data_IF_883586666333
#
_entry.id   IF_883586666333
#
_cell.length_a   1.000
_cell.length_b   1.000
_cell.length_c   1.000
_cell.angle_alpha   90.00
_cell.angle_beta   90.00
_cell.angle_gamma   90.00
#
_symmetry.space_group_name_H-M   'P 1'
#
loop_
_entity.id
_entity.type
_entity.pdbx_description
1 polymer ?
#
# COMPACT_ATOMS: atom_id res chain seq x y z
N UNK A 1 15.31 -21.62 2.01
CA UNK A 1 15.00 -20.33 1.47
C UNK A 1 15.45 -19.21 2.69
N UNK A 2 16.33 -18.18 2.37
CA UNK A 2 16.90 -17.16 2.88
C UNK A 2 16.53 -15.85 2.78
N UNK A 3 15.82 -14.88 3.15
CA UNK A 3 15.47 -13.60 3.05
C UNK A 3 16.12 -12.50 3.96
N UNK A 4 16.01 -11.36 2.90
CA UNK A 4 17.39 -10.54 3.81
C UNK A 4 16.00 -9.80 4.77
N UNK A 5 16.32 -8.82 5.85
CA UNK A 5 15.31 -8.45 6.70
C UNK A 5 14.28 -7.47 5.90
N UNK A 6 14.88 -6.67 5.11
CA UNK A 6 13.89 -5.94 3.95
C UNK A 6 13.04 -7.35 3.29
N UNK A 7 13.43 -8.01 2.74
CA UNK A 7 12.03 -9.11 2.01
C UNK A 7 11.17 -9.68 3.33
N UNK A 8 11.39 -9.49 4.46
CA UNK A 8 10.97 -10.50 5.10
C UNK A 8 10.13 -8.83 5.56
N UNK A 9 10.27 -7.90 5.90
CA UNK A 9 9.55 -6.83 5.90
C UNK A 9 8.35 -6.56 5.12
N UNK A 10 8.82 -7.02 3.47
CA UNK A 10 7.65 -6.70 2.68
C UNK A 10 7.45 -7.74 2.54
N UNK A 11 7.57 -8.96 2.69
CA UNK A 11 6.12 -10.19 2.87
C UNK A 11 5.52 -9.92 4.17
N UNK A 12 5.72 -9.37 5.27
CA UNK A 12 4.41 -8.88 6.20
C UNK A 12 3.63 -7.90 5.73
N UNK A 13 4.18 -7.01 5.04
CA UNK A 13 3.19 -5.56 3.99
C UNK A 13 2.27 -6.62 4.09
N UNK A 14 2.71 -7.57 2.53
CA UNK A 14 1.57 -8.38 1.45
C UNK A 14 0.90 -9.17 2.48
N UNK A 15 1.27 -9.93 3.74
CA UNK A 15 0.61 -10.71 4.92
C UNK A 15 -0.64 -9.48 5.16
N UNK A 16 -0.21 -8.71 5.89
CA UNK A 16 -1.33 -8.12 6.23
C UNK A 16 -2.13 -7.43 5.60
N UNK A 17 -1.60 -6.99 4.15
CA UNK A 17 -2.48 -6.42 3.24
C UNK A 17 -3.43 -7.67 2.49
N UNK A 18 -3.35 -8.72 2.31
CA UNK A 18 -4.23 -9.68 2.49
C UNK A 18 -5.15 -9.96 3.19
N UNK A 19 -5.02 -9.79 4.49
CA UNK A 19 -6.28 -9.97 5.70
C UNK A 19 -6.61 -9.07 5.29
N UNK A 20 -5.98 -7.62 5.86
CA UNK A 20 -7.16 -6.51 5.04
C UNK A 20 -7.97 -6.69 4.21
N UNK A 21 -7.53 -7.23 3.10
CA UNK A 21 -8.35 -7.24 1.82
C UNK A 21 -9.94 -8.14 1.80
N UNK A 22 -9.65 -9.23 2.98
CA UNK A 22 -10.37 -9.96 3.28
C UNK A 22 -11.65 -9.85 3.71
N UNK A 23 -10.63 -8.72 5.15
CA UNK A 23 -11.85 -8.20 6.12
C UNK A 23 -13.11 -7.17 5.09
N UNK A 24 -12.20 -6.05 4.03
CA UNK A 24 -12.48 -4.87 3.29
C UNK A 24 -13.70 -5.88 3.03
N UNK A 25 -14.01 -7.42 1.76
CA UNK A 25 -14.98 -7.86 1.17
C UNK A 25 -15.61 -8.52 1.95
N UNK A 26 -15.66 -8.42 3.26
CA UNK A 26 -16.77 -8.65 4.08
C UNK A 26 -17.66 -7.23 4.65
N UNK A 27 -17.19 -6.62 4.27
CA UNK A 27 -17.69 -4.89 5.05
C UNK A 27 -17.26 -4.45 5.92
N UNK A 28 -15.74 -5.03 6.84
CA UNK A 28 -15.30 -4.35 7.44
C UNK A 28 -14.58 -3.43 7.52
N UNK A 29 -14.50 -2.33 8.36
CA UNK A 29 -13.96 -0.86 7.84
C UNK A 29 -12.47 -1.12 8.59
N UNK A 30 -11.82 -0.76 7.67
CA UNK A 30 -10.23 -0.91 8.19
C UNK A 30 -8.95 -0.03 8.79
N UNK A 31 -8.36 -0.29 9.51
CA UNK A 31 -7.88 0.63 10.29
C UNK A 31 -6.63 1.16 10.17
N UNK A 32 -5.79 1.81 10.77
CA UNK A 32 -4.91 2.29 10.46
C UNK A 32 -3.73 1.31 9.91
N UNK A 33 -3.20 0.28 10.16
CA UNK A 33 -1.98 -0.88 9.52
C UNK A 33 -2.63 -1.58 8.65
N UNK A 34 -4.15 -1.37 8.59
CA UNK A 34 -4.57 -2.11 7.39
C UNK A 34 -4.44 -1.40 6.01
N UNK A 35 -5.16 -0.08 6.39
CA UNK A 35 -5.13 0.62 5.10
C UNK A 35 -3.39 0.92 4.63
N UNK A 36 -3.00 1.04 5.52
CA UNK A 36 -1.39 1.34 5.28
C UNK A 36 -0.93 0.16 4.59
N UNK A 37 -0.81 -1.45 4.55
CA UNK A 37 -0.84 -2.12 3.84
C UNK A 37 -1.32 -2.28 2.92
N UNK A 38 -2.27 -2.05 2.71
CA UNK A 38 -3.08 -2.14 1.43
C UNK A 38 -2.19 -1.26 0.22
N UNK A 39 -1.91 0.08 0.64
CA UNK A 39 -1.96 1.03 -0.14
C UNK A 39 -0.17 0.82 -0.83
N UNK A 40 0.83 0.47 0.41
CA UNK A 40 1.92 -0.11 0.57
C UNK A 40 2.03 -1.11 -0.64
N UNK A 41 1.33 -2.28 -0.35
CA UNK A 41 1.54 -3.06 -1.50
C UNK A 41 0.96 -3.15 -2.96
N UNK A 42 -0.03 -2.05 -2.91
CA UNK A 42 -0.78 -1.63 -4.10
C UNK A 42 0.51 -0.68 -5.21
N UNK A 43 1.31 0.00 -4.05
CA UNK A 43 2.74 0.70 -5.00
C UNK A 43 3.67 -0.35 -5.60
N UNK A 44 3.77 -1.47 -4.19
CA UNK A 44 5.11 -2.27 -4.50
C UNK A 44 4.57 -3.16 -5.66
N UNK A 45 3.58 -3.84 -6.15
CA UNK A 45 3.14 -4.74 -7.31
C UNK A 45 2.78 -3.60 -8.61
N UNK A 46 2.65 -2.32 -8.62
CA UNK A 46 2.59 -1.56 -9.44
C UNK A 46 3.94 -1.66 -10.22
N UNK A 47 4.81 -1.20 -8.76
CA UNK A 47 6.40 -1.08 -9.50
C UNK A 47 7.40 -2.86 -10.11
N UNK A 48 6.29 -3.79 -10.10
CA UNK A 48 6.64 -4.76 -9.88
C UNK A 48 6.06 -5.17 -11.50
N UNK A 49 5.12 -4.70 -11.62
CA UNK A 49 4.33 -4.92 -13.18
C UNK A 49 5.12 -3.77 -14.40
N UNK A 50 5.64 -2.79 -13.83
CA UNK A 50 6.27 -2.60 -15.31
C UNK A 50 6.12 -1.09 -15.31
N UNK A 51 4.75 -0.61 -14.23
CA UNK A 51 4.47 0.79 -14.61
C UNK A 51 5.76 1.63 -14.34
N UNK A 52 5.33 2.80 -14.68
CA UNK A 52 6.47 3.87 -13.82
C UNK A 52 6.24 4.19 -12.59
N UNK A 53 6.89 5.54 -12.06
CA UNK A 53 6.82 5.82 -10.74
C UNK A 53 5.38 6.84 -11.00
N UNK A 54 5.24 7.94 -11.84
CA UNK A 54 3.85 8.68 -11.80
C UNK A 54 2.76 7.63 -11.99
N UNK A 55 3.33 6.46 -12.44
CA UNK A 55 1.76 5.88 -12.60
C UNK A 55 1.23 5.11 -11.10
N UNK A 56 2.48 4.54 -10.64
CA UNK A 56 2.06 3.67 -9.72
C UNK A 56 2.04 5.36 -7.86
N UNK A 57 2.13 6.37 -8.37
CA UNK A 57 1.86 7.28 -7.40
C UNK A 57 0.13 7.09 -7.10
N UNK A 58 0.00 7.57 -8.68
CA UNK A 58 -1.36 8.29 -9.20
C UNK A 58 -2.22 7.13 -8.97
N UNK A 59 -2.08 5.65 -9.20
CA UNK A 59 -3.47 4.49 -9.03
C UNK A 59 -3.08 4.20 -7.36
N UNK A 60 -1.95 4.55 -7.00
CA UNK A 60 -1.80 4.34 -5.10
C UNK A 60 -3.02 4.98 -4.25
N UNK A 61 -2.95 6.18 -5.15
CA UNK A 61 -4.25 7.32 -4.77
C UNK A 61 -6.01 6.52 -4.65
N UNK A 62 -6.07 5.34 -5.52
CA UNK A 62 -7.43 5.32 -6.05
C UNK A 62 -7.59 3.59 -4.86
N UNK A 63 -6.61 2.76 -4.74
CA UNK A 63 -7.33 1.73 -3.96
C UNK A 63 -8.56 1.82 -2.55
N UNK A 64 -8.40 3.15 -1.67
CA UNK A 64 -9.06 2.90 -1.10
C UNK A 64 -9.70 4.42 -0.39
N UNK A 65 -11.01 4.14 -0.18
CA UNK A 65 -12.07 5.35 -0.28
C UNK A 65 -12.15 5.59 1.08
N UNK A 66 -12.45 6.57 1.79
CA UNK A 66 -12.66 7.11 3.01
C UNK A 66 -14.50 5.90 3.45
N UNK A 67 -14.71 5.90 2.54
CA UNK A 67 -16.09 4.40 3.19
C UNK A 67 -15.62 3.10 3.70
N UNK A 68 -14.26 2.37 3.59
CA UNK A 68 -13.25 1.65 3.77
C UNK A 68 -12.53 1.47 4.61
N UNK A 69 -12.49 2.53 5.57
CA UNK A 69 -11.84 3.30 6.83
C UNK A 69 -12.62 3.53 8.03
N UNK A 70 -12.22 3.10 9.34
CA UNK A 70 -12.71 3.70 10.42
C UNK A 70 -12.68 5.04 10.38
N UNK A 71 -13.60 5.48 11.06
CA UNK A 71 -13.46 6.75 11.23
C UNK A 71 -12.33 7.67 11.57
N UNK A 72 -11.67 8.69 10.98
CA UNK A 72 -10.46 9.68 11.61
C UNK A 72 -9.26 8.77 10.88
N UNK A 73 -9.24 7.62 9.93
CA UNK A 73 -8.25 6.60 9.72
C UNK A 73 -7.49 7.62 8.96
N UNK A 74 -8.02 7.87 7.53
CA UNK A 74 -8.02 8.88 6.57
C UNK A 74 -7.38 10.32 6.70
N UNK A 75 -7.29 10.86 8.10
CA UNK A 75 -6.36 12.16 8.39
C UNK A 75 -5.53 11.86 8.86
N UNK A 76 -5.18 10.04 9.52
CA UNK A 76 -3.82 9.93 9.92
C UNK A 76 -3.10 9.57 9.01
N UNK A 77 -3.36 9.58 7.47
CA UNK A 77 -2.64 8.88 6.57
C UNK A 77 -2.20 10.02 5.73
N UNK A 78 -1.46 11.15 6.10
CA UNK A 78 -0.98 12.47 4.78
C UNK A 78 -0.43 12.08 3.65
N UNK A 79 0.65 10.47 4.05
CA UNK A 79 1.36 9.99 2.96
C UNK A 79 1.16 8.78 3.27
N UNK A 80 2.08 8.13 2.43
CA UNK A 80 2.36 6.78 2.66
C UNK A 80 3.80 6.62 1.94
N UNK A 81 5.00 6.36 2.24
CA UNK A 81 5.98 6.20 1.65
C UNK A 81 6.67 4.30 1.44
N UNK A 82 7.30 4.19 0.70
CA UNK A 82 7.72 2.83 0.39
C UNK A 82 8.88 2.91 -0.70
N UNK A 83 9.46 2.33 -0.57
CA UNK A 83 11.28 1.87 -1.62
C UNK A 83 10.62 0.31 -2.08
N UNK A 84 10.68 1.00 -3.77
CA UNK A 84 9.96 -0.11 -4.61
C UNK A 84 11.21 0.02 -5.91
N UNK A 85 10.72 -1.47 -6.24
CA UNK A 85 12.05 -1.78 -7.57
C UNK A 85 11.33 -2.07 -8.40
N UNK A 86 11.52 -0.79 -9.07
CA UNK A 86 10.88 -0.36 -11.33
C UNK A 86 12.17 -0.93 -11.52
N UNK A 87 11.89 -0.54 -12.70
CA UNK A 87 12.32 -1.33 -14.28
C UNK A 87 13.53 -0.57 -14.23
N UNK A 88 14.04 0.96 -13.77
CA UNK A 88 14.91 1.63 -14.09
C UNK A 88 15.91 1.70 -12.70
N UNK A 89 15.40 0.87 -11.38
CA UNK A 89 15.88 0.29 -10.25
C UNK A 89 15.04 0.97 -9.39
N UNK A 90 15.68 0.79 -8.49
CA UNK A 90 14.77 1.27 -6.46
C UNK A 90 14.79 2.56 -6.39
N UNK A 91 13.28 2.82 -6.33
CA UNK A 91 12.63 4.08 -6.01
C UNK A 91 12.07 4.48 -4.96
N UNK A 92 12.06 5.98 -4.27
CA UNK A 92 10.89 6.00 -3.34
C UNK A 92 9.77 6.96 -3.67
N UNK A 93 8.60 5.27 -3.51
CA UNK A 93 7.40 6.06 -3.47
C UNK A 93 6.65 6.77 -2.73
N UNK A 94 6.31 8.01 -2.82
CA UNK A 94 5.58 8.56 -1.90
C UNK A 94 3.90 8.85 -2.26
N UNK A 95 3.17 8.13 -1.52
CA UNK A 95 1.54 8.41 -2.23
C UNK A 95 0.68 9.46 -1.29
N UNK A 96 0.53 10.75 -2.00
CA UNK A 96 0.00 11.50 -0.92
C UNK A 96 -1.55 11.40 -1.04
N UNK A 97 -1.86 12.07 0.12
CA UNK A 97 -3.57 11.34 0.51
C UNK A 97 -4.10 10.63 0.39
N UNK A 98 -3.66 9.57 -0.01
CA UNK A 98 -3.83 8.03 -0.12
C UNK A 98 -5.06 7.85 -0.73
N UNK A 99 -6.07 8.15 1.04
CA UNK A 99 -7.63 7.50 0.90
C UNK A 99 -8.61 8.58 0.97
N UNK A 100 -9.09 8.74 -0.05
CA UNK A 100 -9.91 10.15 -0.67
C UNK A 100 -11.57 9.85 0.26
#
# INVERSE_FOLDING_TARGET
MQLTPREIEKLMVYTLADVALKRKSRGLKLNYPEAVAIITAAALEGAREGKTLEEVMNDSRHVLTKEDVMDGVADLIPHVQVEAIFTDGSRLVTVHDPIQ
#
